data_IF_843902400910
#
_entry.id   IF_843902400910
#
_cell.length_a   1.000
_cell.length_b   1.000
_cell.length_c   1.000
_cell.angle_alpha   90.00
_cell.angle_beta   90.00
_cell.angle_gamma   90.00
#
_symmetry.space_group_name_H-M   'P 1'
#
loop_
_entity.id
_entity.type
_entity.pdbx_description
1 polymer ?
#
# COMPACT_ATOMS: atom_id res chain seq x y z
N UNK A 1 81.98 16.42 -9.08
CA UNK A 1 81.83 16.76 -7.48
C UNK A 1 80.73 17.82 -7.07
N UNK A 2 80.95 19.31 -7.17
CA UNK A 2 80.24 20.55 -6.62
C UNK A 2 79.24 20.47 -7.05
N UNK A 3 78.87 20.15 -8.73
CA UNK A 3 78.25 20.82 -9.32
C UNK A 3 76.99 19.64 -9.08
N UNK A 4 77.40 17.81 -8.83
CA UNK A 4 76.58 17.03 -8.90
C UNK A 4 75.94 17.26 -7.35
N UNK A 5 76.51 17.70 -6.64
CA UNK A 5 76.04 17.38 -4.90
C UNK A 5 75.36 18.88 -4.85
N UNK A 6 75.53 19.82 -5.97
CA UNK A 6 74.22 20.84 -5.90
C UNK A 6 72.64 20.02 -6.60
N UNK A 7 73.40 19.18 -7.73
CA UNK A 7 72.02 18.41 -8.58
C UNK A 7 71.33 17.80 -7.64
N UNK A 8 72.32 16.45 -6.49
CA UNK A 8 71.53 15.99 -5.90
C UNK A 8 70.74 17.06 -5.05
N UNK A 9 71.13 18.04 -4.12
CA UNK A 9 70.28 18.69 -3.18
C UNK A 9 69.21 18.82 -3.66
N UNK A 10 69.26 19.69 -5.26
CA UNK A 10 67.71 19.98 -6.00
C UNK A 10 66.78 19.24 -6.09
N UNK A 11 67.29 17.74 -6.36
CA UNK A 11 66.48 16.75 -6.83
C UNK A 11 65.81 16.03 -5.65
N UNK A 12 66.53 15.88 -4.63
CA UNK A 12 66.43 15.73 -3.25
C UNK A 12 64.98 16.85 -2.90
N UNK A 13 65.18 18.47 -3.21
CA UNK A 13 64.02 18.69 -2.68
C UNK A 13 63.04 19.00 -3.54
N UNK A 14 62.94 18.61 -4.93
CA UNK A 14 62.19 18.74 -5.76
C UNK A 14 61.35 17.55 -5.13
N UNK A 15 61.92 16.33 -5.09
CA UNK A 15 61.16 15.10 -4.61
C UNK A 15 60.49 15.42 -2.92
N UNK A 16 61.18 15.80 -2.80
CA UNK A 16 60.71 16.07 -0.93
C UNK A 16 58.98 17.31 -1.68
N UNK A 17 58.82 18.39 -2.08
CA UNK A 17 57.85 18.83 -2.59
C UNK A 17 56.80 18.15 -3.03
N UNK A 18 56.86 17.73 -3.59
CA UNK A 18 56.05 16.75 -4.98
C UNK A 18 55.81 15.01 -4.02
N UNK A 19 56.55 14.99 -3.32
CA UNK A 19 56.28 13.73 -2.54
C UNK A 19 55.06 14.60 -1.50
N UNK A 20 55.35 15.66 -0.72
CA UNK A 20 54.30 15.77 -0.17
C UNK A 20 52.86 16.55 -0.42
N UNK A 21 52.87 16.28 -1.76
CA UNK A 21 51.47 16.83 -2.17
C UNK A 21 50.60 15.77 -2.96
N UNK A 22 51.51 13.94 -2.50
CA UNK A 22 50.66 12.98 -2.90
C UNK A 22 49.57 12.54 -1.75
N UNK A 23 49.87 12.84 -0.16
CA UNK A 23 48.56 11.98 0.57
C UNK A 23 47.83 13.09 1.50
N UNK A 24 48.20 14.01 1.80
CA UNK A 24 47.09 14.09 2.43
C UNK A 24 46.80 15.96 2.92
N UNK A 25 46.12 16.28 1.47
CA UNK A 25 45.46 18.01 1.51
C UNK A 25 43.99 17.38 0.92
N UNK A 26 43.32 16.38 1.76
CA UNK A 26 41.50 16.50 2.19
C UNK A 26 41.47 17.85 2.52
N UNK A 27 41.36 19.01 1.89
CA UNK A 27 40.75 20.44 2.18
C UNK A 27 39.83 19.93 3.61
N UNK A 28 40.15 20.56 4.92
CA UNK A 28 38.91 20.42 5.77
C UNK A 28 37.61 20.95 5.23
N UNK A 29 37.50 21.39 4.16
CA UNK A 29 36.55 21.67 3.73
C UNK A 29 35.55 20.75 3.30
N UNK A 30 36.23 19.53 2.29
CA UNK A 30 35.55 18.53 2.21
C UNK A 30 35.13 17.36 3.21
N UNK A 31 35.42 17.35 4.31
CA UNK A 31 35.44 16.45 5.42
C UNK A 31 33.79 17.21 5.80
N UNK A 32 33.39 18.71 6.05
CA UNK A 32 32.52 19.54 5.99
C UNK A 32 30.87 19.45 5.03
N UNK A 33 32.06 18.37 4.28
CA UNK A 33 30.97 18.42 2.97
C UNK A 33 30.68 16.90 3.21
N UNK A 34 30.84 15.81 3.64
CA UNK A 34 30.07 15.05 3.99
C UNK A 34 29.08 14.94 5.10
N UNK A 35 29.15 15.76 6.39
CA UNK A 35 28.84 15.89 7.05
C UNK A 35 27.61 16.41 6.72
N UNK A 36 27.85 17.41 5.97
CA UNK A 36 26.75 18.45 5.59
C UNK A 36 25.48 17.41 4.38
N UNK A 37 26.15 16.71 3.76
CA UNK A 37 25.44 15.57 2.64
C UNK A 37 24.74 14.64 4.19
N UNK A 38 25.28 14.10 5.02
CA UNK A 38 24.78 13.14 5.69
C UNK A 38 23.71 13.57 7.13
N UNK A 39 23.69 15.05 7.30
CA UNK A 39 22.74 15.99 7.77
C UNK A 39 21.76 16.13 7.06
N UNK A 40 21.94 16.30 5.23
CA UNK A 40 20.81 16.57 4.42
C UNK A 40 19.78 15.58 3.95
N UNK A 41 20.71 14.48 4.13
CA UNK A 41 20.21 13.10 4.35
C UNK A 41 19.33 12.56 4.98
N UNK A 42 19.56 12.85 6.68
CA UNK A 42 19.10 12.82 7.65
C UNK A 42 17.59 13.57 7.57
N UNK A 43 17.77 14.90 7.67
CA UNK A 43 17.21 16.22 8.09
C UNK A 43 15.49 15.64 6.50
N UNK A 44 16.05 15.24 5.25
CA UNK A 44 15.55 14.16 4.57
C UNK A 44 14.69 13.04 4.84
N UNK A 45 15.25 12.16 5.28
CA UNK A 45 14.37 11.59 6.48
C UNK A 45 13.60 11.32 7.00
N UNK A 46 14.06 12.44 7.55
CA UNK A 46 13.44 12.87 9.05
C UNK A 46 11.81 13.75 8.25
N UNK A 47 12.11 14.41 7.70
CA UNK A 47 10.70 14.96 6.70
C UNK A 47 9.64 13.78 6.20
N UNK A 48 10.23 12.59 6.15
CA UNK A 48 9.29 11.92 5.37
C UNK A 48 8.83 10.92 6.27
N UNK A 49 9.17 10.61 7.65
CA UNK A 49 8.62 10.26 9.07
C UNK A 49 7.27 11.11 9.52
N UNK A 50 7.19 11.92 8.72
CA UNK A 50 6.10 13.29 9.83
C UNK A 50 4.76 13.35 8.68
N UNK A 51 4.58 12.37 7.76
CA UNK A 51 4.05 12.74 5.96
C UNK A 51 2.59 12.17 6.71
N UNK A 52 1.52 13.02 6.65
CA UNK A 52 -0.12 12.41 6.31
C UNK A 52 -0.14 11.08 5.43
N UNK A 53 -0.79 9.82 6.16
CA UNK A 53 -0.95 8.76 5.13
C UNK A 53 -1.23 8.77 3.75
N UNK A 54 -1.75 10.00 3.37
CA UNK A 54 -2.14 10.00 1.89
C UNK A 54 -1.17 10.39 1.08
N UNK A 55 0.33 11.18 1.60
CA UNK A 55 1.04 11.14 0.98
C UNK A 55 2.15 10.45 0.78
N UNK A 56 2.34 9.37 1.81
CA UNK A 56 3.25 8.63 2.15
C UNK A 56 3.28 7.41 0.85
N UNK A 57 4.51 7.08 0.31
CA UNK A 57 4.83 6.59 -0.59
C UNK A 57 4.49 5.10 -0.58
N UNK A 58 3.87 4.02 -1.59
CA UNK A 58 3.21 2.93 -1.42
C UNK A 58 3.92 2.02 -0.91
N UNK A 59 5.50 2.00 -0.71
CA UNK A 59 6.78 1.41 -0.10
C UNK A 59 6.52 1.33 1.88
N UNK A 60 6.79 2.29 1.46
CA UNK A 60 6.40 2.74 2.81
C UNK A 60 5.15 2.61 4.03
N UNK A 61 4.28 2.66 3.03
CA UNK A 61 2.78 2.08 3.34
C UNK A 61 2.80 0.78 3.28
N UNK A 62 3.11 0.21 2.83
CA UNK A 62 3.79 -1.49 2.18
C UNK A 62 4.25 -2.30 3.66
N UNK A 63 5.57 -1.11 4.26
CA UNK A 63 6.25 -1.90 5.26
C UNK A 63 5.10 -1.26 6.51
N UNK A 64 4.40 -0.12 6.70
CA UNK A 64 3.52 0.29 7.84
C UNK A 64 2.61 -1.00 7.53
N UNK A 65 1.44 -1.44 6.83
CA UNK A 65 1.06 -2.67 6.83
C UNK A 65 1.12 -3.64 7.76
N UNK A 66 2.50 -4.22 6.98
CA UNK A 66 3.14 -5.28 7.49
C UNK A 66 2.92 -5.01 9.17
N UNK A 67 3.75 -4.11 9.40
CA UNK A 67 3.56 -4.37 11.20
C UNK A 67 2.54 -3.61 11.50
N UNK A 68 1.45 -3.41 11.31
CA UNK A 68 0.39 -2.93 12.04
C UNK A 68 -0.29 -4.78 11.98
N UNK A 69 -0.13 -5.54 10.40
CA UNK A 69 -0.88 -7.20 10.91
C UNK A 69 0.07 -7.73 11.93
N UNK A 70 1.30 -7.58 12.10
CA UNK A 70 1.95 -8.10 13.32
C UNK A 70 1.27 -7.92 14.16
N UNK A 71 0.96 -6.43 14.79
CA UNK A 71 0.24 -6.50 15.54
C UNK A 71 -0.76 -6.67 15.83
N UNK A 72 -1.37 -6.41 14.71
CA UNK A 72 -2.75 -7.27 15.12
C UNK A 72 -3.07 -8.53 15.06
N UNK A 73 -2.17 -9.52 14.62
CA UNK A 73 -1.92 -11.04 14.76
C UNK A 73 -1.81 -11.15 16.16
N UNK A 74 -1.11 -10.93 17.41
CA UNK A 74 -1.31 -10.54 18.48
C UNK A 74 -2.25 -10.33 19.29
N UNK A 75 -2.40 -8.83 19.01
CA UNK A 75 -3.51 -8.39 19.72
C UNK A 75 -5.38 -9.22 19.55
N UNK A 76 -5.38 -10.13 18.40
CA UNK A 76 -6.30 -10.65 18.22
C UNK A 76 -5.97 -12.41 18.08
N UNK A 77 -4.85 -12.57 18.38
CA UNK A 77 -4.41 -14.32 18.81
C UNK A 77 -4.47 -14.81 17.48
N UNK A 78 -4.16 -14.46 16.25
CA UNK A 78 -4.54 -14.82 15.18
C UNK A 78 -4.11 -16.16 14.91
N UNK A 79 -4.44 -16.79 13.54
CA UNK A 79 -3.19 -18.27 13.33
C UNK A 79 -2.61 -17.53 12.17
N UNK A 80 -1.59 -18.16 11.68
CA UNK A 80 -0.27 -18.12 10.99
C UNK A 80 -1.13 -17.88 9.30
N UNK A 81 -1.59 -18.64 9.34
CA UNK A 81 -2.81 -18.66 7.89
C UNK A 81 -3.44 -17.35 7.93
N UNK A 82 -4.21 -17.05 8.53
CA UNK A 82 -4.72 -16.04 8.48
C UNK A 82 -4.22 -14.37 8.66
N UNK A 83 -2.90 -14.58 9.19
CA UNK A 83 -2.20 -13.29 9.75
C UNK A 83 -1.52 -13.68 7.95
N UNK A 84 -0.96 -14.43 7.26
CA UNK A 84 -0.83 -14.54 5.83
C UNK A 84 -1.64 -13.99 4.97
N UNK A 85 -3.19 -14.55 4.75
CA UNK A 85 -4.21 -14.41 4.53
C UNK A 85 -4.76 -13.07 4.23
N UNK A 86 -4.49 -11.69 5.56
CA UNK A 86 -4.53 -10.64 5.93
C UNK A 86 -3.72 -9.40 5.54
N UNK A 87 -2.28 -9.60 5.42
CA UNK A 87 -1.36 -9.47 4.90
C UNK A 87 -1.24 -9.36 3.35
N UNK A 88 -1.59 -10.47 2.37
CA UNK A 88 -2.02 -10.67 1.28
C UNK A 88 -3.45 -9.56 0.66
N UNK A 89 -4.03 -9.86 1.82
CA UNK A 89 -5.27 -8.89 1.26
C UNK A 89 -4.98 -7.63 1.55
N UNK A 90 -4.42 -7.19 2.38
CA UNK A 90 -4.06 -5.25 2.68
C UNK A 90 -3.35 -4.51 1.49
N UNK A 91 -2.24 -5.97 1.44
CA UNK A 91 -1.45 -5.65 0.02
C UNK A 91 -2.29 -5.21 -1.32
N UNK A 92 -3.03 -6.08 -1.37
CA UNK A 92 -3.64 -6.25 -2.44
C UNK A 92 -4.79 -4.99 -2.51
N UNK A 93 -4.89 -4.59 -1.52
CA UNK A 93 -5.82 -3.72 -1.34
C UNK A 93 -5.57 -2.40 -1.03
N UNK A 94 -4.21 -2.22 -0.56
CA UNK A 94 -3.63 -1.06 -0.97
C UNK A 94 -3.14 -0.61 -2.80
N UNK A 95 -2.57 -1.65 -3.61
CA UNK A 95 -2.74 -1.73 -4.75
C UNK A 95 -3.95 -1.56 -5.13
N UNK A 96 -5.00 -1.86 -5.32
CA UNK A 96 -6.19 -1.64 -5.53
C UNK A 96 -6.72 0.20 -5.05
N UNK A 97 -5.94 0.77 -4.54
CA UNK A 97 -6.23 2.08 -3.94
C UNK A 97 -7.08 2.33 -2.96
N UNK A 98 -7.84 1.31 -2.15
CA UNK A 98 -8.55 1.09 -1.27
C UNK A 98 -8.43 1.56 -0.10
N UNK A 99 -7.20 2.15 0.08
CA UNK A 99 -6.35 2.19 1.43
C UNK A 99 -5.92 3.75 0.90
N UNK A 100 -5.61 4.33 0.26
CA UNK A 100 -4.95 5.56 -0.20
C UNK A 100 -5.66 6.25 0.63
N UNK A 101 -6.79 6.60 0.85
CA UNK A 101 -7.20 7.71 1.47
C UNK A 101 -7.03 8.22 3.18
N UNK A 102 -6.74 9.28 3.91
CA UNK A 102 -6.82 9.24 5.42
C UNK A 102 -8.15 8.80 5.97
N UNK A 103 -9.20 8.62 5.12
CA UNK A 103 -10.62 8.16 6.10
C UNK A 103 -10.47 6.85 6.02
N UNK A 104 -9.66 5.90 5.51
CA UNK A 104 -9.65 4.33 5.26
C UNK A 104 -8.31 4.40 6.28
N UNK A 105 -7.63 4.66 6.71
CA UNK A 105 -6.77 4.44 7.63
C UNK A 105 -6.57 4.92 8.73
N UNK A 106 -6.73 5.32 9.73
CA UNK A 106 -6.14 5.70 11.06
C UNK A 106 -4.55 5.77 11.14
N UNK A 107 -3.97 6.49 10.72
CA UNK A 107 -2.62 6.43 10.91
C UNK A 107 -2.33 8.04 11.81
N UNK A 108 -0.81 7.57 12.76
CA UNK A 108 -0.51 8.67 13.55
C UNK A 108 0.57 8.50 13.10
N UNK A 109 0.89 10.48 12.54
CA UNK A 109 2.08 10.92 12.13
C UNK A 109 3.15 10.79 13.15
N UNK A 110 2.54 10.76 14.23
CA UNK A 110 4.04 11.26 15.16
C UNK A 110 4.42 10.07 15.88
N UNK A 111 4.30 8.76 15.61
CA UNK A 111 4.59 7.34 16.19
C UNK A 111 4.59 6.97 15.02
N UNK A 112 4.32 7.00 13.96
CA UNK A 112 4.60 6.33 12.63
C UNK A 112 3.73 4.97 12.74
N UNK A 113 2.87 4.90 13.26
CA UNK A 113 2.37 3.71 13.28
C UNK A 113 0.72 3.65 12.83
N UNK A 114 0.05 2.47 12.16
CA UNK A 114 -1.32 2.67 11.56
C UNK A 114 -1.71 2.13 13.33
N UNK A 115 -2.97 2.93 14.18
CA UNK A 115 -3.73 2.39 14.75
C UNK A 115 -4.98 1.66 14.53
N UNK A 116 -5.37 1.87 13.32
CA UNK A 116 -6.80 1.20 13.30
C UNK A 116 -7.10 1.14 12.03
N UNK A 117 -7.75 0.42 10.92
CA UNK A 117 -8.20 -0.05 9.78
C UNK A 117 -9.63 0.10 10.16
N UNK A 118 -10.69 1.08 9.94
CA UNK A 118 -12.26 1.25 10.41
C UNK A 118 -12.83 0.40 9.55
N UNK A 119 -12.67 0.40 7.88
CA UNK A 119 -13.20 -0.48 6.89
C UNK A 119 -13.18 -1.74 7.18
N UNK A 120 -12.32 -2.14 7.58
CA UNK A 120 -11.40 -3.94 7.45
C UNK A 120 -12.48 -4.72 8.65
N UNK A 121 -13.00 -5.36 7.74
CA UNK A 121 -14.42 -6.80 8.63
C UNK A 121 -13.41 -8.23 8.59
N UNK A 122 -13.64 -9.02 9.71
CA UNK A 122 -13.48 -10.40 9.46
C UNK A 122 -14.65 -11.14 9.24
N UNK A 123 -14.66 -11.91 8.30
CA UNK A 123 -15.78 -12.91 8.45
C UNK A 123 -15.68 -13.88 9.13
N UNK A 124 -16.15 -14.06 10.11
CA UNK A 124 -15.50 -15.76 11.14
C UNK A 124 -16.25 -17.01 10.22
N UNK A 125 -17.34 -16.83 9.55
CA UNK A 125 -17.75 -17.71 8.89
C UNK A 125 -16.83 -18.44 7.68
N UNK A 126 -16.72 -17.69 6.53
CA UNK A 126 -16.09 -17.97 5.68
C UNK A 126 -14.49 -17.33 5.74
N UNK A 127 -13.84 -17.62 6.89
CA UNK A 127 -12.61 -16.98 7.38
C UNK A 127 -11.82 -16.05 6.41
N UNK A 128 -12.56 -14.88 5.89
CA UNK A 128 -12.04 -13.90 5.02
C UNK A 128 -12.05 -12.25 5.41
N UNK A 129 -11.66 -12.06 5.16
CA UNK A 129 -11.16 -10.29 5.69
C UNK A 129 -12.00 -9.70 4.45
N UNK A 130 -13.02 -8.90 4.27
CA UNK A 130 -13.19 -7.66 3.30
C UNK A 130 -13.07 -6.46 4.19
N UNK A 131 -13.45 -5.38 3.12
CA UNK A 131 -13.19 -3.77 3.40
C UNK A 131 -14.56 -3.08 3.21
N UNK A 132 -15.30 -2.94 3.53
CA UNK A 132 -16.23 -1.60 3.99
C UNK A 132 -16.05 -0.84 3.47
N UNK A 133 -17.09 -0.06 2.49
CA UNK A 133 -17.22 1.16 1.77
C UNK A 133 -17.48 1.87 2.82
N UNK A 134 -16.46 3.41 2.84
CA UNK A 134 -16.92 4.01 4.19
C UNK A 134 -17.59 5.16 3.53
N UNK A 135 -18.21 4.98 2.50
CA UNK A 135 -19.28 6.17 2.21
C UNK A 135 -20.84 5.99 2.08
N UNK A 136 -21.22 6.77 2.90
CA UNK A 136 -23.02 6.33 3.15
C UNK A 136 -23.35 6.72 1.82
N UNK A 137 -23.59 5.82 0.52
CA UNK A 137 -24.75 6.24 -0.47
C UNK A 137 -26.00 5.79 -0.40
N UNK A 138 -27.13 6.63 -0.68
CA UNK A 138 -28.37 5.74 -0.53
C UNK A 138 -28.14 5.20 -1.78
N UNK A 139 -28.59 3.48 -1.91
CA UNK A 139 -28.65 2.79 -3.00
C UNK A 139 -29.63 3.60 -3.69
N UNK A 140 -28.95 3.59 -5.20
CA UNK A 140 -29.86 3.69 -6.38
C UNK A 140 -31.21 2.58 -6.67
N UNK A 141 -31.53 1.65 -5.84
CA UNK A 141 -32.67 0.82 -5.93
C UNK A 141 -33.45 1.56 -5.28
N UNK A 142 -33.13 2.46 -4.11
CA UNK A 142 -34.34 3.35 -3.48
C UNK A 142 -34.71 4.32 -4.31
N UNK A 143 -34.12 4.76 -5.10
CA UNK A 143 -34.48 5.64 -5.92
C UNK A 143 -34.94 4.98 -7.72
N UNK A 144 -35.07 3.67 -7.41
CA UNK A 144 -35.59 3.30 -8.89
C UNK A 144 -37.07 2.94 -8.86
N UNK A 145 -37.72 3.44 -9.93
CA UNK A 145 -39.03 3.32 -10.10
C UNK A 145 -39.68 1.74 -9.17
N UNK A 146 -40.89 1.84 -8.54
CA UNK A 146 -41.06 0.53 -8.32
C UNK A 146 -41.80 -0.42 -8.98
N UNK A 147 -41.41 -1.72 -8.82
CA UNK A 147 -41.50 -2.73 -10.00
C UNK A 147 -42.82 -2.72 -10.27
N UNK A 148 -43.08 -2.45 -11.41
CA UNK A 148 -44.52 -2.42 -11.81
C UNK A 148 -45.20 -3.95 -11.62
N UNK A 149 -46.20 -4.34 -10.60
CA UNK A 149 -46.74 -5.57 -10.26
C UNK A 149 -47.54 -5.60 -11.23
N UNK A 150 -46.82 -6.56 -12.89
CA UNK A 150 -47.87 -6.75 -13.75
C UNK A 150 -49.70 -7.84 -13.26
N UNK A 151 -50.08 -6.86 -13.05
CA UNK A 151 -51.50 -7.74 -12.77
C UNK A 151 -51.89 -8.43 -13.73
N UNK A 152 -51.45 -9.90 -13.98
CA UNK A 152 -52.34 -11.07 -14.90
C UNK A 152 -53.82 -10.86 -15.01
N UNK A 153 -54.38 -10.13 -16.05
CA UNK A 153 -55.44 -9.33 -16.53
C UNK A 153 -55.83 -10.61 -16.61
N UNK A 154 -56.56 -11.47 -15.98
CA UNK A 154 -56.94 -12.65 -16.48
C UNK A 154 -58.51 -11.87 -17.16
N UNK A 155 -58.52 -12.14 -18.92
CA UNK A 155 -59.66 -12.22 -19.44
C UNK A 155 -59.42 -12.61 -20.97
N UNK A 156 -60.57 -13.87 -21.12
CA UNK A 156 -60.14 -14.72 -22.48
C UNK A 156 -60.59 -13.82 -23.42
N UNK A 157 -59.99 -14.71 -24.56
CA UNK A 157 -60.54 -14.60 -26.04
C UNK A 157 -59.93 -14.19 -27.12
N UNK A 158 -58.91 -14.59 -27.97
CA UNK A 158 -58.34 -14.85 -29.41
C UNK A 158 -57.65 -14.14 -29.63
N UNK A 159 -57.28 -14.71 -30.70
CA UNK A 159 -55.27 -14.61 -30.83
C UNK A 159 -55.11 -13.23 -32.29
N UNK A 160 -53.86 -13.00 -32.39
CA UNK A 160 -53.24 -12.84 -33.41
C UNK A 160 -52.35 -11.19 -33.49
N UNK A 161 -51.13 -10.82 -32.58
CA UNK A 161 -49.56 -10.93 -33.97
C UNK A 161 -48.49 -11.29 -33.63
N UNK A 162 -47.55 -11.90 -33.91
CA UNK A 162 -46.58 -12.13 -33.61
C UNK A 162 -45.86 -11.00 -33.51
N UNK A 163 -44.40 -10.78 -32.30
CA UNK A 163 -43.39 -10.59 -32.26
C UNK A 163 -42.50 -11.17 -31.16
N UNK A 164 -41.51 -12.08 -32.01
CA UNK A 164 -40.45 -12.93 -31.54
C UNK A 164 -39.70 -12.01 -30.39
N UNK A 165 -39.83 -12.30 -28.86
CA UNK A 165 -38.31 -12.20 -28.12
C UNK A 165 -38.21 -13.65 -27.45
N UNK A 166 -36.55 -13.12 -28.44
CA UNK A 166 -35.85 -14.44 -28.15
C UNK A 166 -35.82 -14.76 -26.67
N UNK A 167 -36.01 -15.80 -25.72
CA UNK A 167 -35.59 -16.25 -24.41
C UNK A 167 -33.83 -16.64 -24.62
N UNK A 168 -33.31 -15.75 -23.25
CA UNK A 168 -32.43 -16.93 -23.01
C UNK A 168 -32.23 -16.83 -21.02
N UNK A 169 -32.90 -17.82 -20.30
CA UNK A 169 -33.07 -18.09 -19.44
C UNK A 169 -31.50 -18.37 -18.87
N UNK A 170 -31.38 -17.78 -17.71
CA UNK A 170 -30.02 -19.14 -16.98
C UNK A 170 -31.09 -19.21 -15.48
N UNK A 171 -31.36 -20.21 -15.14
CA UNK A 171 -32.05 -20.65 -14.02
C UNK A 171 -31.22 -21.05 -12.92
N UNK A 172 -31.44 -20.39 -11.48
CA UNK A 172 -31.11 -21.10 -10.80
C UNK A 172 -31.82 -21.75 -10.53
N UNK A 173 -31.72 -23.01 -9.51
CA UNK A 173 -32.41 -24.37 -9.18
C UNK A 173 -31.69 -24.44 -8.23
N UNK A 174 -31.86 -24.28 -7.05
CA UNK A 174 -31.80 -24.94 -5.45
C UNK A 174 -33.07 -25.99 -5.81
N UNK A 175 -32.74 -27.19 -5.67
CA UNK A 175 -33.65 -28.43 -4.95
C UNK A 175 -32.83 -28.98 -4.16
N UNK A 176 -33.11 -29.42 -3.14
CA UNK A 176 -33.02 -30.62 -1.95
C UNK A 176 -33.79 -32.01 -2.36
N UNK A 177 -32.67 -32.84 -1.95
CA UNK A 177 -33.20 -34.26 -1.68
C UNK A 177 -31.96 -35.02 -0.74
N UNK A 178 -32.28 -35.39 0.07
CA UNK A 178 -32.31 -36.49 1.04
C UNK A 178 -31.86 -37.98 0.19
N UNK A 179 -31.40 -38.72 0.95
CA UNK A 179 -30.88 -39.79 0.43
C UNK A 179 -29.54 -40.89 1.00
N UNK A 180 -30.14 -41.30 2.22
CA UNK A 180 -29.10 -42.38 3.17
C UNK A 180 -28.22 -43.20 2.29
N UNK A 181 -27.02 -43.23 2.64
CA UNK A 181 -26.86 -44.91 3.60
C UNK A 181 -25.85 -44.45 4.71
#
# INVERSE_FOLDING_TARGET
>A
MSKELQELKNIKYKSMILSNNSHNNLSPREINDTANINDFLEKEKKQHTGEHWSKLDKTIKMQKIRAYVEKYSIDNSLNQKDEKSLLVFLTTSLDQKKLSKTKDVVYDKTTGVIKSIPSLLFNQTHKKFTLKRCEKRQSTMRSLAPKRANKTVRTGSRPGSASASKNNSNHNSDDESSGAK
#
